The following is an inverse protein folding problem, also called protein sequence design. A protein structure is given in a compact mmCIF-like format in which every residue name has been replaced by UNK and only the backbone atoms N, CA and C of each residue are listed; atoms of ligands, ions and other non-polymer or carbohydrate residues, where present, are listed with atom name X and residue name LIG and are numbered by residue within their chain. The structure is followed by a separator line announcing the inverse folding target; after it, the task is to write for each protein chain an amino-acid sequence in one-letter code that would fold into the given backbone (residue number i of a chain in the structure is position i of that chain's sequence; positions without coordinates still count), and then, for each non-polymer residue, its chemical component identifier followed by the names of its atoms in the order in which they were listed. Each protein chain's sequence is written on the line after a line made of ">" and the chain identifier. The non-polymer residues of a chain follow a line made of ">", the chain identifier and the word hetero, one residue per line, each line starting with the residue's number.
data_IF_858575998943
#
_entry.id   IF_858575998943
#
_cell.length_a   1.000
_cell.length_b   1.000
_cell.length_c   1.000
_cell.angle_alpha   90.00
_cell.angle_beta   90.00
_cell.angle_gamma   90.00
#
_symmetry.space_group_name_H-M   'P 1'
#
loop_
_entity.id
_entity.type
_entity.pdbx_description
1 polymer ?
#
# COMPACT_ATOMS: atom_id res chain seq x y z
N UNK A 1 19.07 23.98 32.02
CA UNK A 1 19.81 23.46 30.24
C UNK A 1 18.87 22.21 30.54
N UNK A 2 18.49 21.18 31.12
CA UNK A 2 17.54 19.83 30.82
C UNK A 2 16.52 20.88 30.56
N UNK A 3 15.76 21.85 31.49
CA UNK A 3 14.47 22.83 31.15
C UNK A 3 14.37 23.23 29.61
N UNK A 4 15.53 23.27 29.12
CA UNK A 4 15.61 23.97 28.01
C UNK A 4 15.79 23.05 27.18
N UNK A 5 15.96 22.08 27.06
CA UNK A 5 16.09 20.44 26.52
C UNK A 5 14.80 20.03 26.19
N UNK A 6 14.11 19.92 26.99
CA UNK A 6 12.55 19.76 27.08
C UNK A 6 11.78 20.10 26.40
N UNK A 7 11.74 21.83 26.41
CA UNK A 7 11.13 23.31 25.75
C UNK A 7 11.37 22.37 24.35
N UNK A 8 12.93 22.35 23.27
CA UNK A 8 12.79 22.17 22.53
C UNK A 8 12.20 20.79 21.58
N UNK A 9 12.38 20.07 22.41
CA UNK A 9 11.65 18.61 22.24
C UNK A 9 10.35 19.16 22.27
N UNK A 10 9.63 19.39 23.09
CA UNK A 10 8.05 19.56 23.12
C UNK A 10 7.71 20.29 21.66
N UNK A 11 8.51 21.47 21.16
CA UNK A 11 8.20 22.24 20.20
C UNK A 11 8.42 21.66 18.84
N UNK A 12 9.78 20.80 18.93
CA UNK A 12 9.58 19.48 17.89
C UNK A 12 8.42 19.02 17.67
N UNK A 13 8.15 18.20 18.10
CA UNK A 13 6.88 17.09 18.65
C UNK A 13 5.65 17.56 18.02
N UNK A 14 5.38 18.82 18.94
CA UNK A 14 3.85 19.57 18.22
C UNK A 14 3.99 20.32 17.07
N UNK A 15 5.03 20.43 16.15
CA UNK A 15 5.52 21.02 14.83
C UNK A 15 4.88 19.57 14.12
N UNK A 16 5.52 18.73 14.36
CA UNK A 16 5.33 17.56 13.35
C UNK A 16 3.86 16.62 13.79
N UNK A 17 3.66 16.69 15.19
CA UNK A 17 2.50 15.82 15.67
C UNK A 17 0.95 16.97 15.48
N UNK A 18 1.48 18.24 15.64
CA UNK A 18 0.51 19.25 16.19
C UNK A 18 -0.04 19.36 17.67
N UNK A 19 -0.94 20.21 17.63
CA UNK A 19 -1.19 20.29 19.50
C UNK A 19 -2.23 19.07 19.96
N UNK A 20 -3.15 19.55 20.74
CA UNK A 20 -4.01 19.03 21.64
C UNK A 20 -5.33 18.38 20.62
N UNK A 21 -5.72 17.46 20.39
CA UNK A 21 -6.66 16.77 19.78
C UNK A 21 -7.79 17.66 20.10
N UNK A 22 -8.58 17.58 19.63
CA UNK A 22 -10.34 18.71 19.60
C UNK A 22 -11.19 17.25 20.33
N UNK A 23 -11.60 17.42 20.81
CA UNK A 23 -13.08 16.30 21.21
C UNK A 23 -13.62 15.33 20.16
N UNK A 24 -14.07 16.81 19.00
CA UNK A 24 -14.78 15.73 18.25
C UNK A 24 -13.95 15.32 17.02
N UNK A 25 -12.42 16.01 16.84
CA UNK A 25 -11.10 14.75 16.31
C UNK A 25 -11.09 13.55 17.16
N UNK A 26 -10.94 13.46 18.12
CA UNK A 26 -11.26 12.03 19.50
C UNK A 26 -12.22 11.36 19.23
N UNK A 27 -13.20 11.88 18.96
CA UNK A 27 -14.61 10.93 18.72
C UNK A 27 -14.92 10.47 17.28
N UNK A 28 -14.33 11.05 16.79
CA UNK A 28 -14.26 10.53 15.51
C UNK A 28 -13.40 9.20 14.65
N UNK A 29 -12.18 9.44 15.70
CA UNK A 29 -11.27 8.35 15.50
C UNK A 29 -12.05 7.56 16.23
N UNK A 30 -12.27 7.22 17.38
CA UNK A 30 -12.78 6.10 18.40
C UNK A 30 -13.89 5.71 17.64
N UNK A 31 -14.53 6.31 16.76
CA UNK A 31 -16.06 5.66 16.09
C UNK A 31 -15.33 4.81 14.62
N UNK A 32 -13.80 5.16 14.19
CA UNK A 32 -13.64 4.96 13.31
C UNK A 32 -12.69 3.33 13.80
N UNK A 33 -12.01 3.36 14.74
CA UNK A 33 -11.84 1.82 15.42
C UNK A 33 -12.65 0.94 15.99
N UNK A 34 -13.74 1.39 15.90
CA UNK A 34 -14.68 0.50 16.07
C UNK A 34 -15.31 -0.57 15.14
N UNK A 35 -14.60 -0.39 13.71
CA UNK A 35 -15.26 -1.13 12.91
C UNK A 35 -13.66 -1.30 12.34
N UNK A 36 -12.75 -1.35 12.88
CA UNK A 36 -11.01 -1.40 12.09
C UNK A 36 -10.90 -2.80 12.02
N UNK A 37 -11.27 -3.74 12.95
CA UNK A 37 -10.85 -5.21 12.24
C UNK A 37 -11.86 -5.64 11.22
N UNK A 38 -13.27 -5.48 11.69
CA UNK A 38 -14.15 -5.89 10.07
C UNK A 38 -13.91 -5.17 9.16
N UNK A 39 -13.48 -4.11 8.82
CA UNK A 39 -12.47 -3.51 7.06
C UNK A 39 -10.97 -3.97 7.09
N UNK A 40 -10.28 -4.15 8.46
CA UNK A 40 -9.12 -5.16 7.67
C UNK A 40 -9.49 -6.33 7.51
N UNK A 41 -10.65 -7.38 8.34
CA UNK A 41 -10.78 -8.28 7.60
C UNK A 41 -11.08 -8.79 6.14
N UNK A 42 -12.23 -7.81 5.66
CA UNK A 42 -12.42 -7.46 4.26
C UNK A 42 -11.17 -7.14 3.76
N UNK A 43 -10.82 -6.10 3.61
CA UNK A 43 -9.93 -5.90 3.05
C UNK A 43 -8.41 -6.78 2.36
N UNK A 44 -7.93 -7.48 3.89
CA UNK A 44 -7.32 -8.96 3.47
C UNK A 44 -7.42 -9.60 2.50
N UNK A 45 -9.10 -10.26 2.55
CA UNK A 45 -9.79 -11.31 1.51
C UNK A 45 -9.34 -10.80 0.61
N UNK A 46 -9.90 -9.69 0.41
CA UNK A 46 -10.09 -8.92 -1.03
C UNK A 46 -8.32 -9.06 -1.43
N UNK A 47 -7.35 -8.56 -0.46
CA UNK A 47 -5.71 -8.30 -0.82
C UNK A 47 -5.19 -10.02 -1.43
N UNK A 48 -6.02 -10.51 -1.18
CA UNK A 48 -5.28 -12.42 -0.96
C UNK A 48 -5.89 -12.75 -2.58
N UNK A 49 -7.38 -12.52 -2.43
CA UNK A 49 -7.64 -12.46 -4.18
C UNK A 49 -7.19 -11.77 -4.86
N UNK A 50 -6.99 -10.45 -5.19
CA UNK A 50 -6.38 -9.65 -6.08
C UNK A 50 -4.95 -10.21 -6.34
N UNK A 51 -4.17 -10.56 -4.99
CA UNK A 51 -2.80 -11.23 -5.45
C UNK A 51 -2.87 -12.12 -5.83
N UNK A 52 -3.78 -13.06 -5.60
CA UNK A 52 -3.39 -14.20 -6.59
C UNK A 52 -3.94 -14.25 -7.98
N UNK A 53 -4.65 -13.51 -8.50
CA UNK A 53 -5.10 -12.97 -9.83
C UNK A 53 -3.62 -11.97 -10.38
N UNK A 54 -3.16 -11.61 -10.07
CA UNK A 54 -2.08 -10.98 -10.62
C UNK A 54 -0.93 -12.37 -10.88
N UNK A 55 -0.90 -13.25 -9.77
CA UNK A 55 0.39 -14.12 -10.65
C UNK A 55 0.35 -14.85 -11.59
N UNK A 56 1.19 -15.13 -12.45
CA UNK A 56 1.35 -15.61 -13.49
C UNK A 56 1.03 -14.66 -14.71
N UNK A 57 1.06 -13.31 -14.58
CA UNK A 57 0.53 -12.73 -15.72
C UNK A 57 2.03 -11.56 -16.10
N UNK A 58 1.89 -12.06 -17.62
CA UNK A 58 2.80 -11.97 -18.58
C UNK A 58 3.83 -10.69 -18.47
N UNK A 59 3.23 -9.80 -17.86
CA UNK A 59 3.30 -8.00 -17.74
C UNK A 59 4.01 -7.96 -16.40
N UNK A 60 3.72 -9.08 -15.56
CA UNK A 60 4.20 -9.12 -14.17
C UNK A 60 5.56 -10.15 -13.40
N UNK A 61 6.30 -9.83 -13.13
CA UNK A 61 7.69 -10.26 -13.09
C UNK A 61 7.55 -11.01 -11.39
N UNK A 62 6.73 -9.88 -10.65
CA UNK A 62 6.76 -10.48 -9.42
C UNK A 62 5.51 -10.03 -8.35
N UNK A 63 5.10 -10.83 -7.50
CA UNK A 63 3.99 -10.65 -6.43
C UNK A 63 4.46 -10.53 -4.99
N UNK A 64 3.98 -9.70 -4.31
CA UNK A 64 4.74 -9.58 -2.96
C UNK A 64 3.73 -9.35 -2.22
N UNK A 65 2.79 -10.62 -1.44
CA UNK A 65 1.98 -10.19 -0.31
C UNK A 65 2.04 -11.68 0.85
N UNK A 66 2.68 -10.91 1.97
CA UNK A 66 2.88 -11.73 2.79
C UNK A 66 1.51 -13.22 2.88
N UNK A 67 0.38 -13.22 2.83
CA UNK A 67 -0.67 -14.37 2.83
C UNK A 67 -0.35 -15.09 1.42
N UNK A 68 0.69 -14.69 0.45
CA UNK A 68 0.66 -15.89 -0.54
C UNK A 68 1.84 -17.11 -0.07
N UNK A 69 1.49 -17.89 -0.59
CA UNK A 69 2.46 -19.63 0.12
C UNK A 69 4.21 -19.39 -0.37
N UNK A 70 3.89 -18.50 -1.47
CA UNK A 70 5.16 -18.23 -2.39
C UNK A 70 6.26 -17.17 -2.00
N UNK A 71 5.48 -16.38 -0.83
CA UNK A 71 6.14 -15.65 0.18
C UNK A 71 7.32 -15.82 1.21
N UNK A 72 8.50 -15.47 1.31
CA UNK A 72 9.58 -16.19 1.64
C UNK A 72 9.49 -15.97 3.29
N UNK A 73 8.67 -15.43 3.99
CA UNK A 73 7.54 -14.98 5.20
C UNK A 73 6.74 -15.82 5.88
N UNK A 74 5.82 -16.55 4.56
CA UNK A 74 4.54 -17.08 4.99
C UNK A 74 4.42 -17.53 6.06
N UNK A 75 5.21 -18.45 6.12
CA UNK A 75 5.13 -18.78 8.04
C UNK A 75 4.66 -18.40 8.90
N UNK A 76 5.97 -17.57 8.98
CA UNK A 76 6.03 -16.24 10.15
C UNK A 76 4.85 -15.43 10.14
N UNK A 77 4.30 -14.96 9.07
CA UNK A 77 3.23 -14.02 8.95
C UNK A 77 1.66 -15.02 9.20
N UNK A 78 1.84 -16.21 9.29
CA UNK A 78 0.64 -17.16 9.68
C UNK A 78 1.09 -17.44 11.15
N UNK A 79 1.82 -17.43 11.40
CA UNK A 79 2.31 -17.22 13.16
C UNK A 79 2.29 -15.95 13.94
N UNK A 80 2.03 -15.00 13.21
CA UNK A 80 2.15 -13.55 13.57
C UNK A 80 0.65 -12.95 13.36
N UNK A 81 0.14 -13.34 12.31
CA UNK A 81 -0.91 -12.39 11.85
C UNK A 81 -1.97 -13.67 11.52
N UNK A 82 -3.12 -13.34 11.70
CA UNK A 82 -4.39 -13.90 11.16
C UNK A 82 -4.66 -14.10 9.46
N UNK A 83 -4.12 -13.04 9.08
CA UNK A 83 -4.25 -12.73 7.44
C UNK A 83 -3.17 -11.88 6.70
N UNK A 84 -2.94 -12.24 5.61
CA UNK A 84 -1.89 -10.98 5.11
C UNK A 84 -1.65 -9.44 4.96
N UNK A 85 -2.62 -8.82 6.02
CA UNK A 85 -3.03 -7.66 5.22
C UNK A 85 -3.56 -7.23 4.33
N UNK A 86 -3.39 -5.83 4.24
CA UNK A 86 -4.33 -4.88 3.23
C UNK A 86 -3.68 -4.77 2.36
N UNK A 87 -1.82 -4.69 1.99
CA UNK A 87 -1.32 -3.80 0.85
C UNK A 87 -0.41 -5.21 0.07
N UNK A 88 -0.50 -5.16 -1.16
CA UNK A 88 0.24 -5.36 -2.07
C UNK A 88 1.23 -4.75 -2.92
N UNK A 89 2.19 -5.00 -3.01
CA UNK A 89 3.39 -5.10 -3.92
C UNK A 89 3.74 -5.99 -5.24
N UNK A 90 3.65 -5.43 -6.19
CA UNK A 90 4.14 -6.16 -7.50
C UNK A 90 4.95 -5.55 -8.58
N UNK A 91 5.65 -6.19 -9.62
CA UNK A 91 6.71 -5.09 -10.26
C UNK A 91 6.01 -5.76 -11.51
N UNK A 92 6.28 -4.62 -12.16
CA UNK A 92 5.65 -4.76 -13.52
C UNK A 92 7.03 -4.87 -14.61
N UNK A 93 6.87 -5.59 -15.54
CA UNK A 93 7.81 -5.72 -16.56
C UNK A 93 7.65 -4.38 -17.71
N UNK A 94 9.05 -3.36 -18.14
CA UNK A 94 8.86 -2.49 -18.85
C UNK A 94 9.00 -0.92 -18.16
N UNK A 95 9.18 -1.08 -16.67
CA UNK A 95 9.51 -0.29 -15.43
C UNK A 95 8.65 1.16 -15.47
N UNK A 96 9.38 1.50 -15.33
CA UNK A 96 8.74 3.41 -14.93
C UNK A 96 6.67 3.36 -15.96
N UNK A 97 7.14 3.31 -17.11
CA UNK A 97 6.68 3.63 -18.20
C UNK A 97 5.20 2.47 -18.42
N UNK A 98 5.67 1.30 -17.87
CA UNK A 98 4.86 0.62 -18.00
C UNK A 98 3.89 0.82 -16.55
N UNK A 99 4.80 0.75 -15.65
CA UNK A 99 3.67 1.17 -14.18
C UNK A 99 2.87 2.55 -14.27
N UNK A 100 3.57 3.56 -15.20
CA UNK A 100 2.81 5.00 -15.32
C UNK A 100 1.54 4.76 -16.18
N UNK A 101 1.65 3.52 -17.07
CA UNK A 101 0.62 3.38 -18.22
C UNK A 101 -0.50 2.54 -17.23
N UNK A 102 -0.21 1.54 -16.47
CA UNK A 102 -1.18 0.71 -16.01
C UNK A 102 -1.90 1.50 -14.63
N UNK A 103 -1.15 2.85 -14.16
CA UNK A 103 -1.89 3.20 -13.28
C UNK A 103 -2.66 4.51 -13.76
N UNK A 104 -2.50 4.80 -14.60
CA UNK A 104 -3.29 6.01 -15.51
C UNK A 104 -4.52 5.11 -16.31
N UNK A 105 -4.40 4.24 -16.19
CA UNK A 105 -5.63 3.11 -17.05
C UNK A 105 -6.06 2.81 -15.71
N UNK A 106 -6.56 2.78 -14.36
CA UNK A 106 -7.15 2.29 -13.71
C UNK A 106 -8.16 3.27 -13.90
N UNK A 107 -9.35 2.73 -13.11
CA UNK A 107 -10.84 3.85 -13.14
C UNK A 107 -11.49 3.50 -11.86
N UNK A 108 -11.19 2.49 -11.09
CA UNK A 108 -11.95 2.19 -9.38
C UNK A 108 -10.36 2.34 -8.76
N UNK A 109 -8.96 1.93 -8.80
CA UNK A 109 -8.09 2.29 -7.89
C UNK A 109 -7.60 3.45 -8.40
N UNK A 110 -7.59 4.49 -7.22
CA UNK A 110 -7.28 6.21 -7.31
C UNK A 110 -5.57 6.23 -6.70
N UNK A 111 -5.37 6.94 -7.88
CA UNK A 111 -3.40 7.44 -7.45
C UNK A 111 -3.15 7.82 -6.51
N UNK A 112 -3.04 7.17 -5.47
CA UNK A 112 -2.52 8.41 -3.76
C UNK A 112 -1.05 7.63 -3.30
N UNK A 113 -0.22 8.13 -2.64
CA UNK A 113 0.89 7.92 -1.38
C UNK A 113 0.50 7.54 -0.63
N UNK A 114 -0.92 7.53 0.12
CA UNK A 114 -1.13 6.98 1.37
C UNK A 114 -1.65 5.39 1.12
N UNK A 115 -2.05 5.12 2.58
CA UNK A 115 -2.69 3.59 2.46
C UNK A 115 -3.38 3.58 3.82
N UNK A 116 -3.92 2.56 3.62
CA UNK A 116 -5.42 1.99 5.28
C UNK A 116 -6.37 2.38 4.70
N UNK A 117 -6.52 3.67 3.36
CA UNK A 117 -8.26 4.26 3.44
C UNK A 117 -9.26 2.94 2.43
N UNK A 118 -10.29 3.51 3.02
CA UNK A 118 -11.82 2.39 2.47
C UNK A 118 -11.39 2.63 1.03
N UNK A 119 -10.86 3.06 0.34
CA UNK A 119 -10.63 3.04 -0.83
C UNK A 119 -9.48 2.66 -1.65
N UNK A 120 -9.23 1.74 -2.69
CA UNK A 120 -8.12 1.67 -3.15
C UNK A 120 -7.40 2.25 -3.58
N UNK A 121 -6.10 2.19 -2.98
CA UNK A 121 -4.88 3.48 -3.97
C UNK A 121 -4.11 2.69 -4.28
N UNK A 122 -3.41 3.47 -4.99
CA UNK A 122 -1.76 2.47 -5.86
C UNK A 122 -1.08 3.95 -5.91
N UNK A 123 0.22 3.51 -5.91
CA UNK A 123 1.50 4.48 -5.91
C UNK A 123 2.72 3.70 -6.42
N UNK A 124 3.85 4.18 -7.07
CA UNK A 124 4.87 4.10 -7.47
C UNK A 124 5.92 4.86 -6.58
N UNK A 125 6.50 3.72 -5.52
CA UNK A 125 7.22 4.15 -4.72
C UNK A 125 8.27 5.24 -5.15
N UNK A 126 9.21 4.25 -5.66
CA UNK A 126 10.44 5.21 -6.86
C UNK A 126 10.02 6.73 -6.91
N UNK A 127 9.15 7.23 -6.87
CA UNK A 127 8.86 8.54 -7.27
C UNK A 127 8.38 9.01 -6.57
N UNK A 128 7.47 8.72 -5.29
CA UNK A 128 6.90 9.49 -4.22
C UNK A 128 7.62 9.08 -3.05
N UNK A 129 6.89 7.74 -2.07
CA UNK A 129 7.41 7.40 -1.13
C UNK A 129 8.91 7.97 -0.89
N UNK A 130 9.42 6.79 -1.71
CA UNK A 130 10.75 7.05 -1.75
C UNK A 130 11.78 7.71 -2.64
N UNK A 131 10.84 8.84 -3.58
CA UNK A 131 11.96 9.65 -4.45
C UNK A 131 13.03 10.54 -3.54
N UNK A 132 13.49 10.39 -2.25
CA UNK A 132 14.49 11.05 -1.32
C UNK A 132 15.74 9.98 -1.60
N UNK A 133 15.17 8.74 -1.54
CA UNK A 133 16.44 8.07 -1.45
C UNK A 133 17.27 7.84 -2.90
N UNK A 134 18.88 7.47 -3.01
CA UNK A 134 19.48 7.45 -4.26
C UNK A 134 19.39 6.25 -4.94
N UNK A 135 19.41 6.29 -6.40
CA UNK A 135 19.20 4.68 -6.77
C UNK A 135 19.58 3.64 -6.48
N UNK A 136 20.92 3.42 -5.51
CA UNK A 136 21.78 2.31 -5.03
C UNK A 136 21.01 1.58 -3.73
N UNK A 137 20.07 3.33 -2.80
CA UNK A 137 19.43 2.45 -2.03
C UNK A 137 18.01 1.99 -2.61
N UNK A 138 17.55 2.76 -3.18
CA UNK A 138 16.64 1.92 -3.53
C UNK A 138 16.25 0.43 -3.94
N UNK A 139 17.57 0.49 -4.96
CA UNK A 139 17.84 -0.75 -5.75
C UNK A 139 17.84 -2.22 -4.04
N UNK A 140 18.67 -1.66 -3.32
CA UNK A 140 18.99 -2.64 -2.06
C UNK A 140 17.89 -3.00 -1.16
N UNK A 141 16.93 -2.02 -1.75
CA UNK A 141 15.73 -2.14 -0.78
C UNK A 141 14.63 -2.73 -1.28
N UNK A 142 15.10 -3.39 -2.42
CA UNK A 142 14.31 -4.09 -3.61
C UNK A 142 12.81 -2.53 -4.51
N UNK A 143 13.40 -1.56 -4.41
CA UNK A 143 12.03 -0.36 -4.97
C UNK A 143 12.86 -0.35 -6.28
N UNK A 144 12.10 -1.54 -7.55
CA UNK A 144 12.56 -0.79 -8.50
C UNK A 144 11.31 0.33 -9.35
N UNK A 145 12.04 0.06 -10.62
CA UNK A 145 11.28 1.37 -11.46
C UNK A 145 10.12 0.55 -11.74
N UNK A 146 9.71 -0.65 -11.94
CA UNK A 146 8.47 -0.93 -12.08
C UNK A 146 7.88 -1.55 -10.77
N UNK A 147 7.87 -1.31 -9.26
CA UNK A 147 7.22 -1.70 -8.37
C UNK A 147 6.09 -1.08 -8.14
N UNK A 148 4.99 -1.07 -7.80
CA UNK A 148 3.55 -0.60 -7.45
C UNK A 148 3.10 -1.26 -6.45
N UNK A 149 2.92 -0.28 -5.78
CA UNK A 149 1.94 -0.87 -4.05
C UNK A 149 0.77 -0.17 -4.32
N UNK A 150 -0.07 -1.43 -4.16
CA UNK A 150 -1.43 -1.38 -3.83
C UNK A 150 -2.04 -1.21 -2.20
N UNK A 151 -2.57 -0.66 -1.99
CA UNK A 151 -3.56 -0.28 -0.61
C UNK A 151 -5.18 -1.42 -0.87
N UNK A 152 -5.27 -1.91 -0.88
CA UNK A 152 -6.73 -2.39 -0.86
C UNK A 152 -7.78 -1.69 -0.04
N UNK A 153 -8.84 -1.53 -0.43
CA UNK A 153 -10.27 -0.98 0.02
C UNK A 153 -11.01 -1.79 0.39
N UNK A 154 -12.49 -1.78 0.03
CA UNK A 154 -13.34 -1.99 0.57
C UNK A 154 -14.35 -1.95 -0.53
N UNK A 155 -13.89 -2.10 -1.70
CA UNK A 155 -14.85 -2.45 -3.22
C UNK A 155 -14.67 -3.88 -3.40
N UNK A 156 -15.91 -4.32 -4.02
CA UNK A 156 -15.92 -5.47 -4.21
C UNK A 156 -14.79 -6.29 -5.24
N UNK A 157 -13.63 -7.25 -4.74
CA UNK A 157 -12.75 -7.50 -5.21
C UNK A 157 -12.68 -8.02 -6.41
N UNK A 158 -13.72 -8.37 -7.04
CA UNK A 158 -13.91 -8.83 -8.44
C UNK A 158 -14.40 -7.90 -9.46
N UNK A 159 -14.20 -6.33 -9.00
CA UNK A 159 -14.25 -5.31 -9.83
C UNK A 159 -13.11 -4.79 -9.46
N UNK A 160 -12.14 -4.74 -8.56
CA UNK A 160 -11.04 -4.40 -8.81
C UNK A 160 -9.83 -5.09 -9.21
N UNK A 161 -10.47 -6.50 -9.73
CA UNK A 161 -9.66 -7.82 -9.91
C UNK A 161 -9.62 -6.97 -12.04
N UNK A 162 -11.06 -6.72 -12.05
CA UNK A 162 -11.46 -6.31 -13.27
C UNK A 162 -11.01 -5.12 -13.85
N UNK A 163 -10.73 -4.32 -13.00
CA UNK A 163 -10.20 -2.71 -13.25
C UNK A 163 -8.32 -3.36 -13.30
N UNK A 164 -7.59 -3.89 -12.65
CA UNK A 164 -6.57 -4.24 -12.76
C UNK A 164 -6.12 -4.98 -14.00
N UNK A 165 -7.04 -6.10 -14.60
CA UNK A 165 -6.90 -6.95 -15.17
C UNK A 165 -7.26 -6.35 -16.78
N UNK A 166 -8.17 -5.44 -16.97
CA UNK A 166 -8.19 -4.67 -17.92
C UNK A 166 -7.06 -3.22 -18.07
N UNK A 167 -6.59 -3.03 -17.30
CA UNK A 167 -4.88 -2.01 -17.34
C UNK A 167 -4.12 -2.80 -17.43
N UNK A 168 -4.03 -4.11 -17.42
CA UNK A 168 -2.71 -4.54 -17.37
C UNK A 168 -2.81 -5.09 -19.13
N UNK A 169 -3.72 -5.51 -19.56
CA UNK A 169 -4.21 -5.85 -20.84
C UNK A 169 -3.60 -4.63 -21.86
N UNK A 170 -4.09 -3.09 -21.73
CA UNK A 170 -3.14 -2.43 -22.53
C UNK A 170 -1.91 -2.06 -22.26
N UNK A 171 -1.11 -2.97 -21.52
CA UNK A 171 0.34 -2.77 -21.36
C UNK A 171 1.17 -3.61 -22.60
N UNK A 172 0.26 -4.71 -23.11
CA UNK A 172 0.69 -6.07 -23.93
C UNK A 172 0.52 -5.16 -25.36
N UNK A 173 -0.27 -3.99 -25.61
CA UNK A 173 -0.04 -3.85 -26.95
C UNK A 173 0.94 -2.58 -27.34
#
# INVERSE_FOLDING_TARGET
>A
DALMSRGLGDVYKRQHTGGSMSPFTGWVLLKGLETLDLRVQAQSDSALEIAKSLIGHESISSVIYPGLETHPQYDLCREQMEKGGTVIAFELLGGKEAAFSLMNSLELVLISNNLGDAKSIITHPATTTHQRLSADRRQQLGITQGLLRLSVGLEDSKDLIKDLSSALRNLVR
#
